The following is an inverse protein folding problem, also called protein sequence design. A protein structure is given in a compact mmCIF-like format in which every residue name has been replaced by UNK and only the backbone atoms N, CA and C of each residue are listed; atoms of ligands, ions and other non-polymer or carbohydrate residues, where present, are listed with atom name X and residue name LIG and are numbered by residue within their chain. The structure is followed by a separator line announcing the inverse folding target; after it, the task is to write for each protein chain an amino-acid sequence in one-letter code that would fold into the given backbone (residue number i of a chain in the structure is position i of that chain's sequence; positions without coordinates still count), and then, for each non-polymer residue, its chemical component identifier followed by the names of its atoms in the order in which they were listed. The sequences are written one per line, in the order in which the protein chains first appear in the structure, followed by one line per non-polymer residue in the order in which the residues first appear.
data_IF_918047865457
#
_entry.id   IF_918047865457
#
_cell.length_a   1.000
_cell.length_b   1.000
_cell.length_c   1.000
_cell.angle_alpha   90.00
_cell.angle_beta   90.00
_cell.angle_gamma   90.00
#
_symmetry.space_group_name_H-M   'P 1'
#
loop_
_entity.id
_entity.type
_entity.pdbx_description
1 polymer ?
#
# COMPACT_ATOMS: atom_id res chain seq x y z
N UNK A 1 8.87 -7.98 9.25
CA UNK A 1 8.50 -6.80 8.17
C UNK A 1 8.37 -5.46 8.56
N UNK A 2 9.13 -4.75 8.42
CA UNK A 2 8.75 -3.44 8.97
C UNK A 2 7.50 -3.24 7.96
N UNK A 3 6.56 -2.34 8.43
CA UNK A 3 5.02 -1.64 7.88
C UNK A 3 5.47 -0.46 8.84
N UNK A 4 4.21 0.79 7.65
CA UNK A 4 4.42 2.35 8.05
C UNK A 4 2.61 2.43 7.69
N UNK A 5 2.71 2.82 8.29
CA UNK A 5 0.94 3.32 8.25
C UNK A 5 0.61 5.18 8.45
N UNK A 6 0.04 5.33 7.53
CA UNK A 6 -0.71 6.81 7.07
C UNK A 6 -2.11 7.21 6.90
N UNK A 7 -2.78 8.23 7.38
CA UNK A 7 -4.37 8.29 7.70
C UNK A 7 -4.62 9.25 7.18
N UNK A 8 -3.69 9.37 5.94
CA UNK A 8 -4.36 10.59 4.78
C UNK A 8 -5.17 9.88 3.65
N UNK A 9 -6.31 10.52 3.24
CA UNK A 9 -7.60 10.20 2.15
C UNK A 9 -7.65 11.20 1.12
N UNK A 10 -7.05 10.98 -0.03
CA UNK A 10 -7.51 11.93 -0.64
C UNK A 10 -9.07 11.77 -1.83
N UNK A 11 -9.12 12.94 -2.05
CA UNK A 11 -10.50 13.11 -2.47
C UNK A 11 -10.56 11.96 -3.91
N UNK A 12 -9.41 12.06 -4.78
CA UNK A 12 -9.11 11.46 -6.23
C UNK A 12 -8.44 10.28 -6.13
N UNK A 13 -8.82 9.63 -7.21
CA UNK A 13 -7.79 8.72 -7.40
C UNK A 13 -6.52 8.70 -7.96
N UNK A 14 -6.55 9.94 -8.92
CA UNK A 14 -5.34 10.79 -9.43
C UNK A 14 -4.39 11.24 -8.18
N UNK A 15 -4.88 11.99 -7.01
CA UNK A 15 -3.85 12.08 -6.16
C UNK A 15 -3.40 10.65 -5.29
N UNK A 16 -4.14 9.65 -5.21
CA UNK A 16 -3.68 9.15 -4.41
C UNK A 16 -2.88 7.50 -5.32
N UNK A 17 -3.13 7.92 -6.34
CA UNK A 17 -1.85 7.73 -7.18
C UNK A 17 -0.63 8.23 -7.19
N UNK A 18 0.03 9.13 -7.57
CA UNK A 18 0.80 9.75 -7.04
C UNK A 18 1.15 9.50 -5.97
N UNK A 19 0.30 9.40 -4.58
CA UNK A 19 1.11 9.07 -3.93
C UNK A 19 2.00 7.46 -3.74
N UNK A 20 0.98 6.76 -4.75
CA UNK A 20 1.28 5.14 -4.11
C UNK A 20 2.51 4.97 -4.88
N UNK A 21 3.04 5.76 -6.12
CA UNK A 21 4.14 5.84 -6.94
C UNK A 21 5.47 5.92 -5.48
N UNK A 22 5.21 6.93 -5.05
CA UNK A 22 6.05 6.93 -4.15
C UNK A 22 6.15 6.28 -2.88
N UNK A 23 5.25 5.52 -2.16
CA UNK A 23 5.33 4.28 -1.31
C UNK A 23 5.94 3.34 -2.30
N UNK A 24 5.37 2.75 -3.46
CA UNK A 24 5.82 1.65 -4.36
C UNK A 24 7.29 1.91 -4.65
N UNK A 25 8.32 2.88 -4.85
CA UNK A 25 9.58 3.04 -4.27
C UNK A 25 10.51 3.30 -3.36
N UNK A 26 9.37 3.30 -1.72
CA UNK A 26 10.41 3.51 -0.99
C UNK A 26 10.17 1.61 -0.65
N UNK A 27 9.01 1.04 -0.72
CA UNK A 27 9.00 -0.40 -1.05
C UNK A 27 10.10 -1.47 -1.81
N UNK A 28 10.53 -0.77 -3.04
CA UNK A 28 11.13 -1.21 -4.04
C UNK A 28 12.59 -1.11 -3.39
N UNK A 29 12.89 0.28 -2.62
CA UNK A 29 13.96 0.24 -1.83
C UNK A 29 14.25 -0.90 -0.43
N UNK A 30 13.40 -1.25 0.05
CA UNK A 30 13.15 -2.04 1.17
C UNK A 30 13.56 -1.55 2.31
N UNK A 31 12.69 0.22 2.25
CA UNK A 31 12.37 0.68 2.93
C UNK A 31 11.71 -0.02 4.37
N UNK A 32 10.93 -0.55 4.16
CA UNK A 32 9.79 -1.34 4.45
C UNK A 32 9.06 -2.44 3.58
N UNK A 33 8.06 -3.35 4.13
CA UNK A 33 7.84 -4.57 3.55
C UNK A 33 6.29 -4.21 3.19
N UNK A 34 5.59 -3.53 4.35
CA UNK A 34 4.22 -3.54 4.37
C UNK A 34 3.54 -1.78 4.68
N UNK A 35 2.21 -1.85 4.19
CA UNK A 35 1.69 -0.56 4.07
C UNK A 35 0.22 -0.55 4.34
N UNK A 36 -0.05 0.50 5.58
CA UNK A 36 -1.09 0.31 5.39
C UNK A 36 -1.91 1.90 5.49
N UNK A 37 -3.25 1.43 5.28
CA UNK A 37 -3.94 3.21 4.63
C UNK A 37 -5.51 3.37 5.29
N UNK A 38 -6.20 3.72 5.39
CA UNK A 38 -7.53 4.06 5.15
C UNK A 38 -8.05 4.66 3.75
N UNK A 39 -7.11 4.52 3.33
CA UNK A 39 -7.72 5.22 1.53
C UNK A 39 -7.73 3.77 1.07
N UNK A 40 -8.62 2.96 0.30
CA UNK A 40 -9.22 2.25 -0.42
C UNK A 40 -8.36 2.30 -2.04
N UNK A 41 -7.86 3.84 -2.40
CA UNK A 41 -7.71 4.11 -3.35
C UNK A 41 -5.99 4.16 -3.51
N UNK A 42 -5.26 4.58 -2.51
CA UNK A 42 -3.92 4.06 -2.15
C UNK A 42 -3.58 2.71 -2.53
N UNK A 43 -4.33 2.12 -1.70
CA UNK A 43 -4.38 0.42 -1.50
C UNK A 43 -4.62 -0.52 -2.98
N UNK A 44 -5.24 0.34 -3.47
CA UNK A 44 -5.50 -0.20 -5.15
C UNK A 44 -4.21 -0.19 -5.94
N UNK A 45 -3.91 1.05 -5.98
CA UNK A 45 -2.96 2.04 -7.11
C UNK A 45 -1.13 1.19 -6.40
N UNK A 46 -1.41 1.14 -5.28
CA UNK A 46 0.19 0.41 -4.90
C UNK A 46 0.12 -0.62 -5.11
N UNK A 47 -0.76 -2.04 -4.63
CA UNK A 47 -1.24 -2.89 -4.91
C UNK A 47 -0.52 -3.38 -6.79
N UNK A 48 -1.28 -2.79 -7.46
CA UNK A 48 -0.99 -2.44 -8.68
C UNK A 48 0.58 -2.31 -9.29
N UNK A 49 1.22 -1.08 -8.99
CA UNK A 49 2.30 -0.94 -8.79
C UNK A 49 3.18 -1.93 -8.22
N UNK A 50 3.05 -2.58 -7.86
CA UNK A 50 4.17 -3.12 -6.63
C UNK A 50 4.44 -4.77 -7.61
N UNK A 51 2.65 -4.90 -8.10
CA UNK A 51 2.37 -6.45 -9.04
C UNK A 51 2.89 -6.21 -10.75
N UNK A 52 3.86 -5.00 -10.85
CA UNK A 52 4.81 -4.81 -11.93
C UNK A 52 5.64 -5.50 -12.37
N UNK A 53 6.48 -5.85 -10.42
CA UNK A 53 7.69 -6.34 -10.81
C UNK A 53 7.96 -7.89 -10.52
N UNK A 54 7.68 -8.74 -11.52
CA UNK A 54 7.57 -10.10 -11.66
C UNK A 54 8.54 -10.99 -9.82
N UNK A 55 9.27 -10.06 -9.54
CA UNK A 55 9.72 -11.16 -8.20
C UNK A 55 9.18 -10.75 -7.14
N UNK A 56 7.94 -9.67 -7.07
CA UNK A 56 7.40 -9.79 -5.82
C UNK A 56 5.58 -10.56 -5.98
N UNK A 57 5.72 -11.06 -4.36
CA UNK A 57 4.58 -11.78 -4.27
C UNK A 57 4.03 -10.97 -3.65
N UNK A 58 2.87 -10.00 -4.11
CA UNK A 58 2.18 -8.81 -3.35
C UNK A 58 0.86 -9.50 -2.71
N UNK A 59 0.85 -9.07 -1.65
CA UNK A 59 -0.09 -9.13 -0.86
C UNK A 59 -1.15 -8.58 -0.39
N UNK A 60 -2.50 -8.52 -0.10
CA UNK A 60 -3.55 -7.33 -0.21
C UNK A 60 -4.45 -7.89 1.24
N UNK A 61 -4.87 -7.44 2.17
CA UNK A 61 -5.95 -7.38 3.29
C UNK A 61 -6.44 -6.35 3.73
N UNK A 62 -7.37 -6.59 4.46
CA UNK A 62 -8.32 -5.54 5.41
C UNK A 62 -7.94 -5.66 6.74
N UNK A 63 -8.44 -4.54 7.93
CA UNK A 63 -8.61 -4.83 9.38
C UNK A 63 -9.73 -4.07 9.54
N UNK A 64 -10.44 -4.44 9.97
CA UNK A 64 -11.50 -3.74 10.96
C UNK A 64 -10.80 -2.76 12.30
N UNK A 65 -10.91 -1.94 11.83
CA UNK A 65 -10.68 -1.16 13.36
C UNK A 65 -12.05 0.06 13.78
N UNK A 66 -12.56 -0.73 15.06
CA UNK A 66 -13.50 0.43 14.94
C UNK A 66 -14.39 0.42 14.32
N UNK A 67 -14.51 1.55 13.37
CA UNK A 67 -15.67 2.39 12.92
C UNK A 67 -14.55 2.61 11.48
N UNK A 68 -13.55 2.22 11.47
CA UNK A 68 -13.02 2.29 10.11
C UNK A 68 -12.37 1.01 9.33
N UNK A 69 -12.28 0.81 8.11
CA UNK A 69 -11.45 -0.19 7.20
C UNK A 69 -10.42 0.11 6.97
N UNK A 70 -8.88 -0.33 7.09
CA UNK A 70 -7.66 -0.40 7.10
C UNK A 70 -7.28 -1.43 6.24
N UNK A 71 -6.81 -0.78 4.97
CA UNK A 71 -6.18 -1.75 3.52
C UNK A 71 -4.92 -1.57 4.10
N UNK A 72 -4.59 -3.05 3.75
CA UNK A 72 -3.31 -3.23 3.65
C UNK A 72 -2.46 -3.91 2.91
N UNK A 73 -1.66 -3.85 2.09
CA UNK A 73 -0.36 -3.71 1.11
C UNK A 73 0.91 -4.33 2.03
N UNK A 74 1.52 -5.38 1.50
CA UNK A 74 2.63 -5.97 1.10
C UNK A 74 3.05 -6.72 0.75
N UNK A 75 4.20 -7.06 0.57
CA UNK A 75 5.01 -7.90 -0.42
C UNK A 75 5.77 -8.72 0.40
N UNK A 76 5.33 -10.08 0.31
CA UNK A 76 5.19 -11.80 1.13
C UNK A 76 6.78 -11.87 0.63
N UNK A 77 7.80 -11.69 1.77
CA UNK A 77 9.16 -12.48 1.57
C UNK A 77 9.49 -13.45 1.37
N UNK A 78 10.30 -14.44 0.82
CA UNK A 78 10.48 -16.10 0.60
C UNK A 78 11.01 -15.66 1.91
#
# INVERSE_FOLDING_TARGET
MKWEREDIIFETIREAEVWADSIANEMYGRVFGGYETPDYKIAYALAFFLAQNQGFTVCTGVICEEDRMIYRVWIANE
#
